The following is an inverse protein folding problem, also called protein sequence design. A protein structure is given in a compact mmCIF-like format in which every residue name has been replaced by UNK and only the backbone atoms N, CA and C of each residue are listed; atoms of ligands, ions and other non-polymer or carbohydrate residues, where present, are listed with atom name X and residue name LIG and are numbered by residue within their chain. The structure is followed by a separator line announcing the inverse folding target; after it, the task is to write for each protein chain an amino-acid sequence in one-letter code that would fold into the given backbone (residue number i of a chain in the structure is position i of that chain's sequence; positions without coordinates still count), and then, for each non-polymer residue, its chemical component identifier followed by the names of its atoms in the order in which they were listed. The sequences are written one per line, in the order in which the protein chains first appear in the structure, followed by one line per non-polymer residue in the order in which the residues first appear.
data_IF_857916918956
#
_entry.id   IF_857916918956
#
_cell.length_a   1.000
_cell.length_b   1.000
_cell.length_c   1.000
_cell.angle_alpha   90.00
_cell.angle_beta   90.00
_cell.angle_gamma   90.00
#
_symmetry.space_group_name_H-M   'P 1'
#
loop_
_entity.id
_entity.type
_entity.pdbx_description
1 polymer ?
#
# COMPACT_ATOMS: atom_id res chain seq x y z
N UNK A 1 -29.37 0.69 3.77
CA UNK A 1 -28.62 1.12 2.44
C UNK A 1 -27.27 -0.33 2.86
N UNK A 2 -27.26 -1.01 1.67
CA UNK A 2 -26.70 -2.22 1.57
C UNK A 2 -25.60 -2.27 0.46
N UNK A 3 -24.32 -2.40 0.27
CA UNK A 3 -23.84 -2.02 -0.74
C UNK A 3 -23.26 -3.44 -0.98
N UNK A 4 -23.59 -4.27 -1.91
CA UNK A 4 -23.20 -5.62 -2.82
C UNK A 4 -21.70 -5.60 -3.29
N UNK A 5 -21.52 -6.93 -2.65
CA UNK A 5 -20.46 -7.90 -3.20
C UNK A 5 -19.55 -7.44 -4.54
N UNK A 6 -18.41 -7.05 -4.43
CA UNK A 6 -17.42 -7.09 -5.36
C UNK A 6 -16.89 -8.75 -5.50
N UNK A 7 -17.78 -9.55 -5.42
CA UNK A 7 -17.32 -11.44 -5.92
C UNK A 7 -16.73 -10.98 -7.34
N UNK A 8 -15.85 -11.23 -7.62
CA UNK A 8 -15.29 -11.02 -9.31
C UNK A 8 -14.92 -13.00 -8.99
N UNK A 9 -15.98 -13.71 -9.66
CA UNK A 9 -15.32 -15.17 -9.81
C UNK A 9 -15.52 -15.18 -11.33
N UNK A 10 -14.52 -15.67 -11.91
CA UNK A 10 -14.29 -16.55 -13.02
C UNK A 10 -13.98 -17.73 -12.84
N UNK A 11 -14.22 -18.78 -13.98
CA UNK A 11 -14.27 -20.15 -13.20
C UNK A 11 -12.69 -20.75 -13.65
N UNK A 12 -11.90 -20.62 -12.93
CA UNK A 12 -10.62 -21.34 -13.11
C UNK A 12 -9.37 -19.73 -13.32
N UNK A 13 -9.48 -18.68 -12.49
CA UNK A 13 -8.74 -17.89 -12.66
C UNK A 13 -7.85 -17.95 -11.17
N UNK A 14 -6.63 -18.06 -11.16
CA UNK A 14 -5.53 -17.60 -9.91
C UNK A 14 -5.96 -15.76 -9.52
N UNK A 15 -6.32 -16.37 -8.10
CA UNK A 15 -7.55 -15.22 -7.35
C UNK A 15 -5.72 -13.75 -7.10
N UNK A 16 -5.97 -13.51 -8.26
CA UNK A 16 -4.55 -12.17 -7.98
C UNK A 16 -5.52 -11.18 -7.01
N UNK A 17 -5.37 -11.36 -5.84
CA UNK A 17 -5.60 -10.09 -4.65
C UNK A 17 -5.00 -8.90 -4.96
N UNK A 18 -5.97 -8.61 -5.55
CA UNK A 18 -5.72 -6.87 -5.81
C UNK A 18 -5.98 -5.93 -4.54
N UNK A 19 -4.89 -5.71 -3.58
CA UNK A 19 -5.11 -4.75 -2.88
C UNK A 19 -5.25 -3.74 -3.11
N UNK A 20 -6.55 -2.85 -2.83
CA UNK A 20 -7.45 -1.73 -3.16
C UNK A 20 -6.39 -0.58 -2.35
N UNK A 21 -5.88 0.63 -2.80
CA UNK A 21 -5.65 1.65 -2.04
C UNK A 21 -6.73 2.16 -1.35
N UNK A 22 -5.69 2.78 -0.04
CA UNK A 22 -6.69 3.32 0.53
C UNK A 22 -6.87 2.68 1.47
N UNK A 23 -7.33 1.65 1.30
CA UNK A 23 -8.02 0.24 2.53
C UNK A 23 -6.85 0.01 3.75
N UNK A 24 -7.56 -0.23 4.97
CA UNK A 24 -6.59 -0.84 6.22
C UNK A 24 -5.93 -2.10 5.42
N UNK A 25 -6.36 -3.06 4.84
CA UNK A 25 -5.65 -4.27 4.16
C UNK A 25 -3.94 -3.63 3.63
N UNK A 26 -4.30 -2.54 2.41
CA UNK A 26 -2.97 -1.98 2.33
C UNK A 26 -2.01 -1.38 3.45
N UNK A 27 -2.76 -0.82 4.27
CA UNK A 27 -2.19 0.32 5.74
C UNK A 27 -1.08 -1.34 6.21
N UNK A 28 -1.79 -2.31 6.19
CA UNK A 28 -1.26 -3.43 6.72
C UNK A 28 -0.21 -4.32 6.33
N UNK A 29 0.09 -4.54 4.74
CA UNK A 29 0.73 -5.11 4.39
C UNK A 29 2.20 -4.09 3.97
N UNK A 30 1.63 -2.68 4.01
CA UNK A 30 3.02 -1.64 3.60
C UNK A 30 3.44 -1.49 4.65
N UNK A 31 2.80 -2.23 6.16
CA UNK A 31 3.34 -1.94 7.88
C UNK A 31 4.43 -3.18 7.74
N UNK A 32 4.29 -4.16 7.43
CA UNK A 32 5.65 -5.18 7.33
C UNK A 32 6.44 -4.75 6.62
N UNK A 33 6.66 -4.27 5.18
CA UNK A 33 7.80 -3.61 4.32
C UNK A 33 8.37 -2.35 4.97
N UNK A 34 7.64 -1.67 5.38
CA UNK A 34 8.39 0.01 5.92
C UNK A 34 8.31 -0.03 7.56
N UNK A 35 7.96 -1.38 8.45
CA UNK A 35 8.02 -0.82 10.15
C UNK A 35 6.88 -0.36 10.28
N UNK A 36 6.69 0.86 9.66
CA UNK A 36 5.79 1.42 10.98
C UNK A 36 4.26 1.69 9.94
N UNK A 37 3.30 2.25 11.03
CA UNK A 37 1.97 2.25 10.62
C UNK A 37 1.49 3.57 9.96
N UNK A 38 0.93 4.03 9.36
CA UNK A 38 0.09 5.15 8.65
C UNK A 38 -0.13 6.30 10.13
N UNK A 39 -0.55 5.91 11.05
CA UNK A 39 -1.14 7.19 12.04
C UNK A 39 0.85 7.80 12.00
N UNK A 40 1.70 6.53 12.14
CA UNK A 40 3.05 7.30 12.37
C UNK A 40 3.76 7.56 11.69
N UNK A 41 3.40 7.39 10.30
CA UNK A 41 4.15 8.41 9.13
C UNK A 41 3.48 9.63 9.20
N UNK A 42 2.26 9.74 9.50
CA UNK A 42 1.00 11.25 9.63
C UNK A 42 1.62 11.96 10.20
N UNK A 43 2.54 11.28 12.08
CA UNK A 43 2.83 12.18 12.51
C UNK A 43 4.13 12.73 12.46
N UNK A 44 4.92 11.56 11.82
CA UNK A 44 6.24 12.06 11.21
C UNK A 44 6.55 13.62 10.51
N UNK A 45 5.34 13.59 9.49
CA UNK A 45 5.45 14.23 8.31
C UNK A 45 4.81 15.64 8.98
N UNK A 46 4.31 15.50 9.83
CA UNK A 46 3.44 16.24 10.51
C UNK A 46 4.08 17.29 11.56
N UNK A 47 5.01 16.67 12.29
CA UNK A 47 5.55 17.36 13.31
C UNK A 47 7.07 17.46 13.22
N UNK A 48 7.91 16.61 12.14
CA UNK A 48 9.06 17.13 11.55
C UNK A 48 9.31 18.70 11.26
N UNK A 49 8.71 19.11 10.33
CA UNK A 49 8.73 21.05 10.14
C UNK A 49 8.77 21.50 11.85
N UNK A 50 8.61 20.88 12.65
CA UNK A 50 8.32 21.49 13.95
C UNK A 50 9.57 21.29 15.05
N UNK A 51 9.76 19.96 14.48
CA UNK A 51 10.58 19.50 15.55
C UNK A 51 11.48 18.41 14.70
N UNK A 52 12.36 19.06 13.61
CA UNK A 52 13.79 17.84 13.05
C UNK A 52 14.53 17.00 13.48
N UNK A 53 15.15 17.88 15.16
CA UNK A 53 15.89 16.59 15.48
C UNK A 53 14.84 15.62 16.43
N UNK A 54 13.61 15.67 16.48
CA UNK A 54 12.66 14.02 16.68
C UNK A 54 12.83 13.47 15.64
N UNK A 55 13.30 13.66 14.40
CA UNK A 55 12.36 13.02 13.29
C UNK A 55 13.85 13.18 12.09
N UNK A 56 14.82 12.13 12.15
CA UNK A 56 16.03 12.45 11.13
C UNK A 56 15.20 12.16 9.76
N UNK A 57 16.20 12.21 9.04
CA UNK A 57 15.22 12.78 7.29
C UNK A 57 15.16 11.65 7.10
N UNK A 58 16.04 10.33 7.20
CA UNK A 58 15.60 9.05 6.59
C UNK A 58 14.31 8.73 6.97
N UNK A 59 14.12 8.73 8.05
CA UNK A 59 12.86 8.39 8.70
C UNK A 59 11.85 9.66 8.22
N UNK A 60 11.50 10.37 7.63
CA UNK A 60 10.67 11.44 7.32
C UNK A 60 10.23 11.09 5.94
N UNK A 61 11.75 10.41 4.95
CA UNK A 61 11.88 10.37 3.66
C UNK A 61 10.50 8.52 3.83
N UNK A 62 11.10 8.06 4.80
CA UNK A 62 10.19 6.47 4.60
C UNK A 62 9.00 6.91 5.10
N UNK A 63 8.27 7.77 6.08
CA UNK A 63 7.11 8.22 6.06
C UNK A 63 5.84 9.16 4.85
N UNK A 64 7.13 9.38 4.10
CA UNK A 64 6.47 10.30 3.09
C UNK A 64 6.02 9.19 1.95
N UNK A 65 7.52 8.22 1.70
CA UNK A 65 7.25 7.08 0.68
C UNK A 65 6.00 6.18 1.14
N UNK A 66 5.83 5.73 2.58
CA UNK A 66 4.85 4.97 3.03
C UNK A 66 2.99 5.58 2.66
N UNK A 67 3.24 6.78 2.80
CA UNK A 67 1.85 8.01 2.85
C UNK A 67 1.42 7.73 1.28
N UNK A 68 2.73 8.30 0.26
CA UNK A 68 2.75 7.45 -0.71
C UNK A 68 2.13 6.29 -1.22
N UNK A 69 2.83 5.31 -0.85
CA UNK A 69 2.55 3.73 -1.43
C UNK A 69 1.34 3.76 -0.91
N UNK A 70 0.60 4.28 0.17
CA UNK A 70 -0.69 3.66 0.43
C UNK A 70 -1.96 4.53 -0.46
N UNK A 71 -1.53 6.00 -0.88
CA UNK A 71 -2.36 6.19 -2.30
C UNK A 71 -1.84 6.17 -3.41
N UNK A 72 -0.90 5.40 -3.69
CA UNK A 72 -0.61 4.68 -5.31
C UNK A 72 -1.60 3.47 -5.28
N UNK A 73 -2.28 3.72 -6.75
CA UNK A 73 -2.68 2.83 -7.04
C UNK A 73 -1.97 2.08 -8.06
N UNK A 74 -1.27 0.53 -7.70
CA UNK A 74 -0.79 -0.09 -7.98
C UNK A 74 -1.32 -0.82 -9.67
N UNK A 75 -0.95 0.17 -11.10
CA UNK A 75 -1.92 -0.67 -11.98
C UNK A 75 -1.21 -1.87 -12.60
N UNK A 76 -1.55 -3.22 -12.43
CA UNK A 76 -1.21 -4.34 -12.84
C UNK A 76 -0.60 -4.60 -14.37
N UNK A 77 0.70 -4.34 -14.15
CA UNK A 77 1.67 -4.61 -15.72
C UNK A 77 1.08 -5.89 -16.68
N UNK A 78 1.23 -6.87 -16.12
CA UNK A 78 0.27 -8.28 -16.57
C UNK A 78 -0.37 -8.87 -15.53
N UNK A 79 -1.44 -9.62 -15.85
CA UNK A 79 -2.11 -10.62 -15.13
C UNK A 79 -1.58 -11.77 -15.67
N UNK A 80 -0.60 -12.05 -16.99
CA UNK A 80 -0.08 -13.28 -17.15
C UNK A 80 1.16 -13.90 -15.73
N UNK A 81 0.66 -14.69 -14.96
CA UNK A 81 1.74 -15.10 -14.26
C UNK A 81 3.25 -15.80 -14.96
N UNK A 82 3.98 -15.51 -14.09
CA UNK A 82 5.49 -15.70 -14.64
C UNK A 82 5.53 -17.25 -15.57
N UNK A 83 5.09 -18.18 -15.05
CA UNK A 83 5.00 -19.65 -15.77
C UNK A 83 4.87 -19.67 -17.28
N UNK A 84 3.38 -18.81 -17.34
CA UNK A 84 2.53 -19.16 -18.75
C UNK A 84 3.19 -18.24 -19.72
N UNK A 85 4.86 -17.70 -19.71
CA UNK A 85 5.71 -16.91 -20.97
C UNK A 85 6.64 -17.77 -21.00
N UNK A 86 6.12 -19.19 -21.66
CA UNK A 86 6.87 -19.56 -22.72
C UNK A 86 6.77 -18.93 -23.59
N UNK A 87 7.56 -18.95 -24.88
CA UNK A 87 7.78 -18.50 -26.63
C UNK A 87 6.73 -19.68 -27.07
#
# INVERSE_FOLDING_TARGET
MANRKSTVTEPGGDVIVTIKPGTPEMAAYLEVGYGMSLEKAETIIKERPDRPEIWPYEVFEKAQAFVAAYNASPEPVSNRPAWRLTP
#
